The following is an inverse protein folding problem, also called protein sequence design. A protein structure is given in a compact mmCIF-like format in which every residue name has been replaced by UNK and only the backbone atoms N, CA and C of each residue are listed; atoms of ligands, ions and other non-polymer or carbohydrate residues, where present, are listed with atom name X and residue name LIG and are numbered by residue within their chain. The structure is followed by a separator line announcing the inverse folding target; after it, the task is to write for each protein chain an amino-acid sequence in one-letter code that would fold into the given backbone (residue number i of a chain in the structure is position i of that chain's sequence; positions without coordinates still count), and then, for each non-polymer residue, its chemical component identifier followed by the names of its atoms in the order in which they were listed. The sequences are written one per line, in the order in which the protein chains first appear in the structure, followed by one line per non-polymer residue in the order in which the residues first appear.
data_IF_294154177065
#
_entry.id   IF_294154177065
#
_cell.length_a   1.000
_cell.length_b   1.000
_cell.length_c   1.000
_cell.angle_alpha   90.00
_cell.angle_beta   90.00
_cell.angle_gamma   90.00
#
_symmetry.space_group_name_H-M   'P 1'
#
loop_
_entity.id
_entity.type
_entity.pdbx_description
1 polymer ?
#
# COMPACT_ATOMS: atom_id res chain seq x y z
N UNK A 1 10.92 4.40 0.06
CA UNK A 1 9.64 4.31 0.10
C UNK A 1 9.32 5.27 1.39
N UNK A 2 7.69 6.16 1.30
CA UNK A 2 7.10 7.30 1.63
C UNK A 2 5.83 7.19 2.14
N UNK A 3 5.65 8.07 2.81
CA UNK A 3 4.33 8.43 3.49
C UNK A 3 3.80 9.50 2.65
N UNK A 4 2.19 9.13 2.00
CA UNK A 4 1.26 10.61 1.54
C UNK A 4 1.48 11.79 2.43
N UNK A 5 1.81 12.93 2.59
CA UNK A 5 1.43 13.89 3.12
C UNK A 5 -0.01 13.58 4.05
N UNK A 6 -1.10 13.60 2.81
CA UNK A 6 -1.97 13.88 3.27
C UNK A 6 -2.63 12.69 3.80
N UNK A 7 -1.77 11.29 3.65
CA UNK A 7 -2.26 10.17 4.67
C UNK A 7 -1.66 10.85 5.84
N UNK A 8 -0.45 11.30 6.32
CA UNK A 8 0.17 11.92 7.45
C UNK A 8 -1.07 12.91 8.53
N UNK A 9 -1.66 13.55 7.79
CA UNK A 9 -3.02 14.24 8.02
C UNK A 9 -3.90 13.41 8.94
N UNK A 10 -4.45 12.42 7.66
CA UNK A 10 -5.67 11.78 8.24
C UNK A 10 -5.16 10.49 9.18
N UNK A 11 -3.94 10.49 9.72
CA UNK A 11 -3.88 9.96 10.99
C UNK A 11 -3.97 10.66 12.40
N UNK A 12 -3.60 11.91 11.82
CA UNK A 12 -3.35 13.29 13.03
C UNK A 12 -4.40 13.38 13.21
N UNK A 13 -5.59 13.58 12.35
CA UNK A 13 -7.15 13.74 12.63
C UNK A 13 -7.94 12.50 12.93
N UNK A 14 -7.02 11.55 12.69
CA UNK A 14 -8.11 10.24 13.38
C UNK A 14 -8.95 9.77 12.37
N UNK A 15 -8.90 10.35 11.26
CA UNK A 15 -9.47 9.85 9.70
C UNK A 15 -9.07 8.83 8.89
N UNK A 16 -8.27 7.93 9.36
CA UNK A 16 -7.55 6.85 8.82
C UNK A 16 -6.86 6.04 10.46
N UNK A 17 -8.08 4.69 10.47
CA UNK A 17 -7.64 4.00 12.19
C UNK A 17 -6.96 2.47 11.15
N UNK A 18 -5.47 2.10 10.96
CA UNK A 18 -4.70 1.18 10.25
C UNK A 18 -5.17 0.21 10.90
N UNK A 19 -5.42 -0.39 12.26
CA UNK A 19 -5.92 -1.93 12.81
C UNK A 19 -7.43 -1.86 12.13
N UNK A 20 -8.81 -0.60 12.71
CA UNK A 20 -9.70 -0.88 12.19
C UNK A 20 -10.27 -1.27 10.32
N UNK A 21 -9.54 -0.14 10.07
CA UNK A 21 -9.63 0.35 8.40
C UNK A 21 -9.60 -0.93 7.09
N UNK A 22 -10.17 -1.23 6.26
CA UNK A 22 -9.26 -1.91 5.22
C UNK A 22 -8.32 -1.34 4.41
N UNK A 23 -7.41 -2.41 4.77
CA UNK A 23 -6.50 -1.56 3.71
C UNK A 23 -5.61 -3.12 2.85
N UNK A 24 -5.50 -2.27 1.29
CA UNK A 24 -4.99 -3.17 0.40
C UNK A 24 -3.78 -2.39 -0.19
N UNK A 25 -3.18 -3.19 -0.92
CA UNK A 25 -1.88 -2.63 -1.80
C UNK A 25 -2.05 -2.81 -3.41
N UNK A 26 -1.54 -1.91 -4.07
CA UNK A 26 -1.80 -2.41 -5.60
C UNK A 26 -0.32 -1.66 -5.59
N UNK A 27 -0.33 -2.55 -7.13
CA UNK A 27 1.12 -2.65 -7.98
C UNK A 27 0.61 -1.53 -8.75
N UNK A 28 2.14 -0.80 -8.87
CA UNK A 28 2.05 0.35 -9.76
C UNK A 28 3.45 0.21 -10.75
N UNK A 29 3.11 0.18 -11.86
CA UNK A 29 4.52 0.60 -13.38
C UNK A 29 4.35 1.97 -12.81
N UNK A 30 6.41 1.68 -12.21
CA UNK A 30 6.73 3.05 -12.07
C UNK A 30 7.48 3.66 -13.49
N UNK A 31 7.01 3.16 -14.50
CA UNK A 31 7.22 3.77 -16.19
C UNK A 31 6.62 4.57 -16.05
N UNK A 32 5.07 4.31 -15.32
CA UNK A 32 4.37 5.24 -15.68
C UNK A 32 3.51 6.25 -14.45
N UNK A 33 3.53 5.89 -13.43
CA UNK A 33 3.36 6.76 -12.02
C UNK A 33 4.32 7.35 -11.70
N UNK A 34 4.49 8.84 -11.29
CA UNK A 34 5.51 9.46 -10.65
C UNK A 34 4.96 9.66 -9.14
N UNK A 35 5.29 9.60 -8.16
CA UNK A 35 5.47 9.60 -6.87
C UNK A 35 4.95 11.36 -6.78
N UNK A 36 3.99 11.83 -6.43
CA UNK A 36 3.83 13.30 -6.20
C UNK A 36 3.23 13.71 -4.32
N UNK A 37 3.73 14.22 -3.79
CA UNK A 37 3.64 14.43 -2.41
C UNK A 37 2.09 15.23 -2.35
N UNK A 38 1.50 15.94 -3.43
CA UNK A 38 0.17 16.17 -3.91
C UNK A 38 -1.06 14.91 -3.67
N UNK A 39 -0.29 13.79 -4.15
CA UNK A 39 -1.71 12.54 -4.80
C UNK A 39 -2.03 12.90 -2.86
N UNK A 40 -3.30 12.11 -2.93
CA UNK A 40 -3.94 12.26 -2.17
C UNK A 40 -5.09 10.67 -2.14
N UNK A 41 -5.39 10.20 -2.86
CA UNK A 41 -6.70 9.41 -3.11
C UNK A 41 -6.18 8.63 -4.72
N UNK A 42 -7.30 7.69 -4.14
CA UNK A 42 -7.01 6.05 -5.45
C UNK A 42 -6.86 7.04 -6.97
N UNK A 43 -7.57 7.79 -7.13
CA UNK A 43 -7.70 8.64 -8.53
C UNK A 43 -6.71 8.78 -9.07
N UNK A 44 -5.91 9.50 -8.25
CA UNK A 44 -4.24 9.66 -8.54
C UNK A 44 -3.62 9.01 -9.19
N UNK A 45 -3.63 7.47 -9.26
CA UNK A 45 -2.69 6.99 -9.34
C UNK A 45 -2.60 6.19 -10.63
N UNK A 46 -1.70 6.17 -11.40
CA UNK A 46 -1.52 6.01 -13.27
C UNK A 46 -0.87 4.59 -12.78
N UNK A 47 -1.06 3.81 -14.14
CA UNK A 47 -0.64 2.64 -14.18
C UNK A 47 -0.21 1.60 -13.22
N UNK A 48 -1.51 1.37 -12.45
CA UNK A 48 -1.86 0.59 -12.00
C UNK A 48 -1.96 -0.72 -12.73
N UNK A 49 -1.24 -1.61 -12.03
CA UNK A 49 -0.73 -3.03 -12.86
C UNK A 49 -1.74 -4.26 -12.23
N UNK A 50 -2.79 -5.18 -13.00
CA UNK A 50 -3.63 -5.64 -13.01
C UNK A 50 -4.78 -5.64 -11.19
N UNK A 51 -4.52 -6.68 -10.54
CA UNK A 51 -5.62 -6.29 -9.53
C UNK A 51 -4.97 -6.49 -8.01
N UNK A 52 -5.75 -5.36 -7.10
CA UNK A 52 -5.44 -5.53 -6.04
C UNK A 52 -5.08 -6.17 -4.75
N UNK A 53 -4.16 -6.54 -3.83
CA UNK A 53 -4.13 -7.21 -2.80
C UNK A 53 -5.62 -7.98 -1.98
N UNK A 54 -5.60 -9.12 -1.97
CA UNK A 54 -6.60 -8.86 -0.59
C UNK A 54 -6.79 -8.22 0.55
N UNK A 55 -7.08 -7.37 1.69
CA UNK A 55 -7.35 -7.41 2.62
C UNK A 55 -6.05 -7.78 3.62
N UNK A 56 -4.88 -6.34 3.98
CA UNK A 56 -4.39 -6.94 4.82
C UNK A 56 -4.97 -7.72 6.10
N UNK A 57 -4.32 -8.77 6.67
CA UNK A 57 -4.61 -8.93 7.96
C UNK A 57 -3.54 -8.92 9.15
N UNK A 58 -3.92 -9.37 10.43
CA UNK A 58 -2.97 -9.12 11.99
C UNK A 58 -2.44 -8.15 11.52
N UNK A 59 -3.28 -7.21 11.37
CA UNK A 59 -2.41 -5.71 11.46
C UNK A 59 -2.13 -5.48 12.68
N UNK A 60 -1.00 -4.92 12.85
CA UNK A 60 -0.49 -4.47 14.08
C UNK A 60 0.35 -2.55 14.16
N UNK A 61 0.62 -1.95 15.25
CA UNK A 61 0.90 -0.65 14.86
C UNK A 61 1.88 -0.20 16.13
N UNK A 62 2.64 -1.66 16.82
CA UNK A 62 3.39 -1.12 17.91
C UNK A 62 4.47 -0.16 17.62
N UNK A 63 4.63 0.38 18.74
CA UNK A 63 5.38 2.08 18.78
C UNK A 63 5.27 2.37 17.77
N UNK A 64 4.41 2.76 16.98
CA UNK A 64 4.46 3.68 15.19
C UNK A 64 4.94 2.97 14.21
N UNK A 65 5.35 1.54 14.41
CA UNK A 65 5.42 0.64 13.44
C UNK A 65 4.26 -0.21 12.73
N UNK A 66 3.82 0.41 11.55
CA UNK A 66 2.80 -0.58 11.02
C UNK A 66 3.33 -1.93 10.34
N UNK A 67 2.17 -3.01 10.74
CA UNK A 67 2.75 -4.19 10.26
C UNK A 67 1.27 -5.03 9.76
N UNK A 68 2.00 -5.76 9.27
CA UNK A 68 0.69 -6.80 8.92
C UNK A 68 1.31 -8.22 7.98
N UNK A 69 0.69 -9.27 8.09
CA UNK A 69 0.77 -10.43 7.29
C UNK A 69 1.09 -9.93 6.07
N UNK A 70 1.92 -11.32 5.58
CA UNK A 70 2.43 -10.86 4.07
C UNK A 70 1.58 -11.09 3.22
N UNK A 71 1.74 -10.77 1.99
CA UNK A 71 0.14 -10.24 1.00
C UNK A 71 0.19 -10.77 -0.43
N UNK A 72 -0.55 -11.30 -1.55
CA UNK A 72 -0.34 -11.89 -2.56
C UNK A 72 -1.55 -11.18 -2.97
N UNK A 73 -1.07 -11.14 -4.57
CA UNK A 73 -1.24 -10.06 -5.36
C UNK A 73 -2.40 -11.07 -6.44
N UNK A 74 -3.71 -11.15 -5.81
CA UNK A 74 -4.30 -11.96 -7.21
C UNK A 74 -5.53 -11.01 -7.78
N UNK A 75 -6.80 -11.72 -8.45
CA UNK A 75 -7.33 -11.08 -9.11
C UNK A 75 -9.20 -10.24 -8.11
N UNK A 76 -8.49 -9.80 -7.51
CA UNK A 76 -9.28 -9.23 -6.36
C UNK A 76 -9.29 -7.49 -6.85
N UNK A 77 -10.89 -7.09 -6.96
CA UNK A 77 -10.73 -5.49 -6.77
C UNK A 77 -11.31 -4.98 -5.67
N UNK A 78 -11.79 -3.80 -5.58
CA UNK A 78 -12.67 -3.01 -4.30
C UNK A 78 -11.96 -1.45 -4.04
N UNK A 79 -11.04 -1.14 -4.63
CA UNK A 79 -10.75 0.20 -4.62
C UNK A 79 -11.48 0.91 -5.59
N UNK A 80 -11.87 2.51 -4.76
CA UNK A 80 -12.30 3.74 -5.48
C UNK A 80 -11.71 4.42 -5.55
N UNK A 81 -12.18 5.28 -6.20
CA UNK A 81 -11.48 6.95 -7.02
C UNK A 81 -10.92 7.53 -5.74
N UNK A 82 -12.05 7.72 -4.45
CA UNK A 82 -12.13 8.33 -3.40
C UNK A 82 -11.55 8.07 -2.63
N UNK A 83 -10.34 6.34 -2.44
CA UNK A 83 -9.96 6.13 -1.21
C UNK A 83 -8.38 6.51 -1.37
N UNK A 84 -8.21 6.70 0.32
CA UNK A 84 -7.35 7.82 0.74
C UNK A 84 -5.55 6.41 0.13
N UNK A 85 -4.42 7.21 -0.40
CA UNK A 85 -3.05 6.50 -0.66
C UNK A 85 -2.99 6.95 1.08
N UNK A 86 -2.12 5.83 1.13
CA UNK A 86 -1.41 6.05 2.20
C UNK A 86 0.36 5.43 2.31
N UNK A 87 0.53 5.10 1.77
CA UNK A 87 2.22 5.18 1.53
C UNK A 87 2.50 4.56 0.21
N UNK A 88 3.43 5.26 -0.19
CA UNK A 88 4.11 4.55 -1.41
C UNK A 88 5.46 3.59 -1.58
N UNK A 89 5.41 2.60 -1.46
CA UNK A 89 6.59 1.54 -0.79
C UNK A 89 7.25 0.40 -2.06
N UNK A 90 8.47 1.00 -2.77
CA UNK A 90 9.53 0.53 -3.86
C UNK A 90 10.13 -0.48 -3.37
N UNK A 91 10.10 -1.00 -1.77
CA UNK A 91 11.23 -2.12 -1.38
C UNK A 91 10.72 -2.86 -0.44
N UNK A 92 10.89 -4.10 -0.21
CA UNK A 92 10.51 -5.02 0.90
C UNK A 92 11.68 -6.05 1.21
N UNK A 93 11.18 -6.76 1.80
CA UNK A 93 12.38 -8.21 1.91
C UNK A 93 12.20 -8.79 0.47
N UNK A 94 11.25 -9.25 -0.11
CA UNK A 94 11.55 -9.84 -1.17
C UNK A 94 9.57 -9.60 -2.14
N UNK A 95 10.19 -9.48 -3.48
CA UNK A 95 8.77 -9.76 -4.16
C UNK A 95 9.21 -8.02 -4.58
N UNK A 96 9.55 -6.95 -4.68
CA UNK A 96 9.91 -5.57 -5.00
C UNK A 96 10.96 -5.38 -4.96
N UNK A 97 11.45 -4.51 -6.60
CA UNK A 97 10.48 -4.57 -7.52
C UNK A 97 10.20 -6.01 -8.27
N UNK A 98 9.08 -6.02 -8.94
CA UNK A 98 8.93 -7.62 -9.93
C UNK A 98 8.25 -6.99 -11.11
N UNK A 99 8.79 -7.80 -11.94
CA UNK A 99 7.82 -8.22 -12.89
C UNK A 99 6.82 -9.00 -13.50
N UNK A 100 5.95 -9.06 -13.62
CA UNK A 100 4.82 -9.51 -13.52
C UNK A 100 4.58 -10.63 -14.65
N UNK A 101 4.63 -11.99 -14.66
CA UNK A 101 4.70 -13.15 -15.05
C UNK A 101 3.28 -13.84 -15.41
N UNK A 102 2.13 -13.19 -15.25
CA UNK A 102 0.86 -14.14 -15.13
C UNK A 102 0.44 -14.69 -13.93
N UNK A 103 1.52 -14.95 -12.92
CA UNK A 103 1.01 -15.48 -11.90
C UNK A 103 0.59 -14.53 -10.69
N UNK A 104 0.42 -15.26 -9.54
CA UNK A 104 0.02 -14.55 -8.29
C UNK A 104 1.34 -14.01 -7.99
N UNK A 105 1.81 -12.72 -7.29
CA UNK A 105 2.68 -11.93 -7.02
C UNK A 105 2.64 -11.78 -5.38
N UNK A 106 3.53 -12.38 -5.11
CA UNK A 106 3.66 -12.47 -3.55
C UNK A 106 4.44 -11.56 -2.85
N UNK A 107 3.95 -10.92 -2.04
CA UNK A 107 5.31 -9.58 -1.39
C UNK A 107 5.35 -9.74 0.17
N UNK A 108 6.31 -9.95 0.50
CA UNK A 108 7.24 -10.10 2.05
C UNK A 108 7.58 -8.82 2.46
N UNK A 109 7.06 -8.86 3.70
CA UNK A 109 7.12 -7.77 3.97
C UNK A 109 8.41 -7.49 5.28
N UNK A 110 9.45 -6.71 5.44
CA UNK A 110 10.78 -6.73 6.01
C UNK A 110 10.17 -7.10 7.70
N UNK A 111 10.89 -7.58 8.16
CA UNK A 111 10.49 -7.88 9.99
C UNK A 111 10.33 -6.60 10.82
N UNK A 112 10.96 -5.97 10.16
CA UNK A 112 11.10 -4.74 10.84
C UNK A 112 9.52 -4.07 10.53
N UNK A 113 8.65 -4.31 10.11
CA UNK A 113 7.36 -3.54 9.59
C UNK A 113 7.54 -3.13 8.38
N UNK A 114 6.14 -2.62 7.74
CA UNK A 114 6.14 -1.81 6.51
C UNK A 114 6.53 -0.93 6.62
N UNK A 115 6.38 0.13 7.68
CA UNK A 115 6.22 1.79 7.63
C UNK A 115 6.10 2.08 8.76
N UNK A 116 6.74 3.18 9.74
CA UNK A 116 6.88 3.65 10.96
C UNK A 116 6.63 5.06 10.72
N UNK A 117 5.87 5.34 11.63
CA UNK A 117 5.50 7.33 11.62
C UNK A 117 6.27 7.82 12.94
#
# INVERSE_FOLDING_TARGET
SVIYPIAKKAFLDGDIDLLTDNIRAVLIDTGTYTYSAAHDFYADLTGVVGAESGLFASKTTTGGTFDAADITFTAVTGSTATDNLIAYIDSASSGLPVTPNGGDINVVWNASGIFSI
#
